data_IF_119280522260
#
_entry.id   IF_119280522260
#
_cell.length_a   1.000
_cell.length_b   1.000
_cell.length_c   1.000
_cell.angle_alpha   90.00
_cell.angle_beta   90.00
_cell.angle_gamma   90.00
#
_symmetry.space_group_name_H-M   'P 1'
#
loop_
_entity.id
_entity.type
_entity.pdbx_description
1 polymer ?
#
# COMPACT_ATOMS: atom_id res chain seq x y z
N UNK A 1 16.92 -48.91 -2.25
CA UNK A 1 16.12 -47.82 -3.23
C UNK A 1 14.61 -47.77 -2.47
N UNK A 2 13.61 -48.62 -2.57
CA UNK A 2 12.30 -48.08 -1.48
C UNK A 2 12.67 -47.28 0.03
N UNK A 3 13.73 -47.25 0.71
CA UNK A 3 13.55 -46.55 1.97
C UNK A 3 14.20 -45.20 2.07
N UNK A 4 15.45 -44.87 0.63
CA UNK A 4 15.26 -43.89 0.41
C UNK A 4 14.31 -42.80 -0.50
N UNK A 5 13.82 -43.92 -1.03
CA UNK A 5 12.40 -42.67 -1.72
C UNK A 5 11.31 -42.23 -0.21
N UNK A 6 11.35 -43.35 0.54
CA UNK A 6 10.61 -43.23 1.71
C UNK A 6 10.75 -42.07 2.69
N UNK A 7 12.35 -41.84 2.70
CA UNK A 7 13.32 -40.68 3.61
C UNK A 7 13.01 -39.61 2.54
N UNK A 8 13.34 -39.53 1.30
CA UNK A 8 12.63 -37.92 0.62
C UNK A 8 11.51 -37.91 0.89
N UNK A 9 10.60 -38.74 0.76
CA UNK A 9 9.37 -38.25 0.80
C UNK A 9 8.73 -38.08 1.87
N UNK A 10 9.52 -38.74 3.13
CA UNK A 10 8.76 -38.15 4.62
C UNK A 10 9.66 -36.67 4.42
N UNK A 11 10.73 -36.94 4.06
CA UNK A 11 11.37 -35.35 4.48
C UNK A 11 10.27 -34.00 3.38
N UNK A 12 10.55 -34.62 1.81
CA UNK A 12 9.32 -33.41 1.77
C UNK A 12 7.90 -33.47 2.21
N UNK A 13 7.38 -34.35 2.89
CA UNK A 13 6.07 -34.16 3.28
C UNK A 13 6.56 -33.44 4.73
N UNK A 14 7.52 -33.30 5.55
CA UNK A 14 7.86 -32.53 6.47
C UNK A 14 8.35 -31.18 6.69
N UNK A 15 8.53 -30.70 4.81
CA UNK A 15 8.92 -29.19 4.91
C UNK A 15 7.57 -28.64 4.79
N UNK A 16 7.89 -27.62 5.64
CA UNK A 16 6.41 -26.61 5.85
C UNK A 16 5.97 -25.93 4.43
N UNK A 17 5.02 -26.27 3.95
CA UNK A 17 4.58 -25.71 2.78
C UNK A 17 3.67 -24.39 2.91
N UNK A 18 4.33 -23.25 1.86
CA UNK A 18 4.01 -21.93 1.95
C UNK A 18 2.40 -22.60 1.64
N UNK A 19 1.55 -21.31 1.95
CA UNK A 19 0.23 -20.86 1.59
C UNK A 19 0.01 -20.74 -0.21
N UNK A 20 0.27 -22.11 -0.27
CA UNK A 20 0.50 -21.81 -2.17
C UNK A 20 -1.30 -20.47 -2.99
N UNK A 21 -2.25 -20.90 -1.81
CA UNK A 21 -3.28 -19.91 -2.92
C UNK A 21 -3.15 -18.87 -2.38
N UNK A 22 -2.18 -18.17 -1.57
CA UNK A 22 -2.46 -16.86 -1.02
C UNK A 22 -1.02 -16.41 -1.98
N UNK A 23 0.03 -17.40 -2.16
CA UNK A 23 1.31 -17.07 -3.24
C UNK A 23 0.62 -17.21 -4.49
N UNK A 24 -0.04 -17.74 -5.23
CA UNK A 24 -0.60 -17.71 -6.11
C UNK A 24 -1.88 -16.43 -6.92
N UNK A 25 -2.65 -15.96 -5.63
CA UNK A 25 -3.04 -14.59 -5.66
C UNK A 25 -2.28 -13.26 -6.18
N UNK A 26 -0.81 -13.53 -5.01
CA UNK A 26 -0.15 -12.70 -5.16
C UNK A 26 0.54 -12.49 -6.81
N UNK A 27 0.91 -13.75 -7.26
CA UNK A 27 1.91 -13.56 -8.48
C UNK A 27 0.91 -13.52 -9.30
N UNK A 28 -0.96 -13.08 -9.65
CA UNK A 28 -1.49 -13.00 -10.52
C UNK A 28 -1.77 -11.45 -10.23
N UNK A 29 -2.59 -10.85 -8.86
CA UNK A 29 -2.00 -9.36 -8.62
C UNK A 29 -0.68 -8.91 -9.63
N UNK A 30 0.82 -9.29 -9.42
CA UNK A 30 2.01 -8.88 -9.94
C UNK A 30 1.87 -8.81 -11.43
N UNK A 31 1.65 -10.09 -11.95
CA UNK A 31 1.78 -10.43 -13.52
C UNK A 31 0.84 -9.33 -14.29
N UNK A 32 -0.61 -9.41 -13.37
CA UNK A 32 -1.20 -8.29 -13.90
C UNK A 32 -1.28 -7.08 -14.09
N UNK A 33 -0.22 -6.48 -12.55
CA UNK A 33 -0.14 -5.14 -12.98
C UNK A 33 1.17 -4.79 -13.17
N UNK A 34 2.09 -6.00 -13.72
CA UNK A 34 3.37 -5.45 -14.76
C UNK A 34 2.47 -5.27 -16.28
N UNK A 35 1.88 -6.13 -16.72
CA UNK A 35 1.07 -6.09 -17.93
C UNK A 35 0.46 -5.02 -17.82
N UNK A 36 -0.75 -4.27 -16.90
CA UNK A 36 -1.22 -2.83 -16.69
C UNK A 36 0.08 -1.79 -16.68
N UNK A 37 0.88 -1.94 -16.02
CA UNK A 37 1.94 -1.01 -16.06
C UNK A 37 2.38 -0.69 -17.62
N UNK A 38 2.95 -1.49 -18.36
CA UNK A 38 3.17 -1.94 -19.98
C UNK A 38 2.53 -1.02 -20.77
N UNK A 39 1.31 -1.49 -20.48
CA UNK A 39 0.31 -1.05 -21.35
C UNK A 39 -0.06 0.62 -20.97
N UNK A 40 -0.02 1.23 -19.81
CA UNK A 40 -0.43 2.79 -19.71
C UNK A 40 1.16 3.16 -19.74
N UNK A 41 1.66 2.90 -19.40
CA UNK A 41 3.24 3.72 -19.58
C UNK A 41 3.82 4.04 -20.62
N UNK A 42 3.10 3.28 -21.39
CA UNK A 42 4.35 2.95 -22.67
C UNK A 42 3.89 4.42 -23.81
N UNK A 43 2.95 4.67 -23.99
CA UNK A 43 2.59 6.02 -24.95
C UNK A 43 3.23 7.39 -24.39
N UNK A 44 3.33 7.48 -23.05
CA UNK A 44 3.90 8.30 -21.96
C UNK A 44 5.35 8.48 -22.11
N UNK A 45 6.43 6.88 -21.84
CA UNK A 45 7.34 6.90 -22.08
C UNK A 45 8.27 7.38 -23.14
N UNK A 46 7.29 6.77 -24.32
CA UNK A 46 7.56 6.94 -25.53
C UNK A 46 7.68 8.54 -26.11
N UNK A 47 6.86 8.97 -25.84
CA UNK A 47 6.57 10.38 -25.82
C UNK A 47 7.86 11.46 -25.13
N UNK A 48 7.28 11.27 -23.64
CA UNK A 48 8.50 12.24 -23.13
C UNK A 48 9.76 11.85 -23.00
N UNK A 49 10.46 10.68 -23.30
CA UNK A 49 11.77 10.29 -22.98
C UNK A 49 12.52 9.18 -24.74
N UNK A 50 11.47 9.44 -25.18
CA UNK A 50 11.65 8.61 -26.56
C UNK A 50 11.94 7.06 -26.66
N UNK A 51 12.32 6.37 -25.39
CA UNK A 51 11.99 4.86 -25.11
C UNK A 51 10.49 4.43 -24.37
N UNK A 52 9.89 3.44 -25.04
CA UNK A 52 8.61 2.93 -24.50
C UNK A 52 8.75 1.97 -23.15
N UNK A 53 9.83 1.89 -22.97
CA UNK A 53 10.38 0.99 -22.21
C UNK A 53 10.43 1.03 -21.01
N UNK A 54 10.78 2.27 -20.70
CA UNK A 54 11.57 3.27 -20.18
C UNK A 54 10.94 3.31 -18.44
N UNK A 55 9.77 2.78 -17.97
CA UNK A 55 8.66 2.47 -16.53
C UNK A 55 8.93 0.65 -16.44
N UNK A 56 8.42 -0.21 -17.56
CA UNK A 56 8.90 -1.00 -17.63
C UNK A 56 9.97 -1.94 -16.81
N UNK A 57 11.12 -1.48 -18.04
CA UNK A 57 12.66 -1.95 -17.36
C UNK A 57 12.82 -2.32 -15.89
N UNK A 58 12.87 -0.78 -15.10
CA UNK A 58 13.21 -0.77 -13.75
C UNK A 58 12.17 -1.58 -12.70
N UNK A 59 10.78 -1.71 -13.10
CA UNK A 59 9.99 -2.06 -12.40
C UNK A 59 9.55 -4.08 -12.85
N UNK A 60 10.37 -4.44 -13.89
CA UNK A 60 10.66 -6.07 -14.14
C UNK A 60 11.93 -6.57 -12.98
N UNK A 61 13.07 -5.48 -12.98
CA UNK A 61 14.07 -5.81 -12.52
C UNK A 61 13.88 -5.56 -10.56
N UNK A 62 12.64 -4.33 -10.36
CA UNK A 62 12.37 -4.32 -9.21
C UNK A 62 11.17 -5.57 -8.26
N UNK A 63 10.35 -5.87 -9.61
CA UNK A 63 9.82 -6.93 -9.50
C UNK A 63 10.49 -8.33 -9.43
N UNK A 64 11.63 -8.44 -10.05
CA UNK A 64 12.28 -10.34 -10.00
C UNK A 64 13.10 -9.84 -8.54
N UNK A 65 13.64 -8.39 -8.23
CA UNK A 65 14.13 -8.72 -7.10
C UNK A 65 13.51 -8.70 -5.51
N UNK A 66 11.85 -8.56 -5.80
CA UNK A 66 10.96 -8.48 -4.57
C UNK A 66 10.47 -10.14 -4.80
N UNK A 67 10.33 -10.90 -5.50
CA UNK A 67 9.97 -11.96 -5.80
C UNK A 67 11.20 -13.09 -4.78
N UNK A 68 12.36 -12.17 -4.87
CA UNK A 68 13.89 -13.03 -4.70
C UNK A 68 13.59 -12.20 -3.23
N UNK A 69 13.16 -11.54 -2.62
CA UNK A 69 13.43 -10.98 -0.99
C UNK A 69 12.07 -11.33 -0.81
N UNK A 70 10.94 -11.81 -1.10
CA UNK A 70 9.62 -12.50 -0.90
C UNK A 70 10.01 -13.98 -0.48
N UNK A 71 10.69 -14.58 -0.97
CA UNK A 71 11.30 -16.18 -1.02
C UNK A 71 12.28 -16.00 0.15
N UNK A 72 13.40 -14.93 0.55
CA UNK A 72 14.38 -14.89 1.01
C UNK A 72 13.45 -14.96 2.60
N UNK A 73 12.33 -13.57 2.76
CA UNK A 73 11.69 -13.76 3.76
C UNK A 73 11.08 -14.57 4.22
N UNK A 74 10.17 -15.23 3.57
CA UNK A 74 9.67 -16.22 3.69
C UNK A 74 10.27 -17.48 4.51
N UNK A 75 11.51 -17.67 4.24
CA UNK A 75 12.05 -18.40 4.62
C UNK A 75 13.15 -18.15 5.76
N UNK A 76 12.79 -17.07 6.29
CA UNK A 76 13.48 -16.53 7.80
C UNK A 76 12.02 -16.64 8.72
N UNK A 77 12.30 -16.81 9.95
CA UNK A 77 11.67 -17.14 10.92
C UNK A 77 10.76 -15.47 11.60
N UNK A 78 9.92 -15.00 11.42
CA UNK A 78 8.90 -13.78 11.35
C UNK A 78 9.41 -13.31 13.06
N UNK A 79 9.51 -14.63 14.32
CA UNK A 79 10.29 -13.80 15.72
C UNK A 79 11.18 -12.74 15.38
N UNK A 80 12.15 -13.01 13.96
CA UNK A 80 13.49 -12.27 14.23
C UNK A 80 12.52 -10.52 13.92
N UNK A 81 11.38 -10.51 13.60
CA UNK A 81 11.18 -8.87 13.51
C UNK A 81 10.42 -8.45 14.76
N UNK A 82 10.32 -9.36 15.54
CA UNK A 82 9.89 -8.94 17.22
C UNK A 82 10.95 -8.70 17.67
N UNK A 83 12.20 -8.46 17.15
CA UNK A 83 13.75 -7.88 18.05
C UNK A 83 13.65 -6.63 17.26
N UNK A 84 13.83 -6.64 15.59
CA UNK A 84 13.67 -5.26 15.20
C UNK A 84 12.63 -4.54 15.12
N UNK A 85 11.80 -4.57 15.58
CA UNK A 85 10.59 -3.82 15.40
C UNK A 85 11.03 -1.97 16.48
N UNK A 86 11.62 -1.98 17.23
CA UNK A 86 11.71 -0.60 17.42
C UNK A 86 13.43 0.17 16.53
N UNK A 87 14.34 -1.05 16.41
CA UNK A 87 15.54 -0.49 15.56
C UNK A 87 14.68 -0.34 13.89
N UNK A 88 13.80 -0.73 13.60
CA UNK A 88 13.11 -0.31 12.25
C UNK A 88 12.01 0.72 12.39
N UNK A 89 11.70 1.36 13.37
CA UNK A 89 10.67 2.65 14.02
C UNK A 89 11.64 3.52 13.89
N UNK A 90 12.90 3.47 14.23
CA UNK A 90 14.27 4.32 14.39
C UNK A 90 14.26 4.80 13.29
N UNK A 91 14.85 3.79 12.12
CA UNK A 91 15.58 3.76 10.96
C UNK A 91 14.16 5.05 10.06
N UNK A 92 13.11 4.25 10.09
CA UNK A 92 12.25 5.15 9.48
C UNK A 92 11.55 6.68 9.85
N UNK A 93 11.82 6.75 11.58
CA UNK A 93 11.64 7.87 11.80
C UNK A 93 12.95 8.64 11.46
N UNK A 94 13.88 8.24 11.25
CA UNK A 94 15.34 8.81 10.94
C UNK A 94 15.20 8.96 9.79
N UNK A 95 14.78 8.70 8.52
CA UNK A 95 14.35 8.32 7.39
C UNK A 95 13.15 9.66 6.75
N UNK A 96 11.93 9.46 7.47
CA UNK A 96 10.95 10.66 7.47
C UNK A 96 11.86 11.96 7.94
N UNK A 97 12.86 11.97 8.68
CA UNK A 97 13.39 13.63 9.23
C UNK A 97 14.15 13.70 7.95
N UNK A 98 15.22 13.19 7.77
CA UNK A 98 16.35 13.04 6.47
C UNK A 98 15.60 14.00 4.95
N UNK A 99 14.32 12.96 4.69
CA UNK A 99 13.89 13.95 3.55
C UNK A 99 13.34 15.07 3.44
N UNK A 100 13.10 15.53 4.51
CA UNK A 100 12.72 16.78 4.47
C UNK A 100 14.17 18.35 4.09
N UNK A 101 15.07 17.88 4.30
CA UNK A 101 16.34 18.32 4.06
C UNK A 101 16.46 17.70 2.78
N UNK A 102 15.97 17.05 1.67
CA UNK A 102 16.22 16.45 0.30
C UNK A 102 15.93 17.52 -0.70
N UNK A 103 16.56 17.35 -2.00
CA UNK A 103 16.05 18.49 -2.79
C UNK A 103 14.68 17.86 -3.68
N UNK A 104 13.67 18.62 -3.81
CA UNK A 104 12.38 18.55 -4.43
C UNK A 104 12.83 17.62 -5.79
N UNK A 105 11.76 16.76 -5.24
CA UNK A 105 11.58 15.49 -7.15
C UNK A 105 10.05 15.68 -7.53
N UNK A 106 10.03 16.16 -8.48
CA UNK A 106 8.41 16.18 -8.75
C UNK A 106 7.49 17.44 -7.76
N UNK A 107 8.21 17.91 -7.28
CA UNK A 107 7.48 19.29 -6.78
C UNK A 107 6.96 18.88 -4.91
N UNK A 108 7.81 17.74 -4.80
CA UNK A 108 7.45 17.54 -3.00
C UNK A 108 8.85 16.56 -2.82
N UNK A 109 8.82 17.42 -1.56
CA UNK A 109 10.20 16.41 -0.77
C UNK A 109 9.32 15.04 -0.21
N UNK A 110 9.42 14.62 -0.94
CA UNK A 110 8.84 12.77 -0.35
C UNK A 110 9.93 11.49 -0.83
N UNK A 111 10.86 11.95 -1.36
CA UNK A 111 11.70 11.13 -2.30
C UNK A 111 13.43 11.34 -2.24
N UNK A 112 13.83 9.96 -1.65
CA UNK A 112 15.24 10.35 -1.81
C UNK A 112 16.28 9.54 -3.22
N UNK A 113 16.43 10.24 -3.72
CA UNK A 113 17.22 9.88 -5.00
C UNK A 113 18.25 9.10 -4.56
N UNK A 114 18.54 7.88 -5.07
CA UNK A 114 19.51 6.86 -4.89
C UNK A 114 20.35 6.56 -6.34
N UNK A 115 21.23 7.40 -6.36
CA UNK A 115 21.61 7.51 -7.87
C UNK A 115 22.60 5.96 -8.16
N UNK A 116 21.41 5.42 -9.43
CA UNK A 116 21.40 4.35 -10.28
C UNK A 116 20.42 3.16 -9.48
N UNK A 117 20.01 3.38 -8.18
CA UNK A 117 19.27 2.47 -7.82
C UNK A 117 17.32 2.90 -7.98
N UNK A 118 17.16 4.42 -8.10
CA UNK A 118 15.98 5.06 -8.43
C UNK A 118 15.75 5.88 -6.78
N UNK A 119 14.37 5.53 -6.69
CA UNK A 119 13.94 6.79 -5.62
C UNK A 119 13.12 5.71 -4.25
N UNK A 120 13.65 6.14 -3.05
CA UNK A 120 13.56 5.76 -2.17
C UNK A 120 12.53 6.62 -1.35
N UNK A 121 11.26 5.92 -1.24
CA UNK A 121 10.38 6.68 -0.31
C UNK A 121 10.03 6.15 1.22
N UNK A 122 10.65 6.82 2.36
CA UNK A 122 10.62 6.90 3.57
C UNK A 122 9.21 6.02 4.16
N UNK A 123 8.40 7.08 3.72
CA UNK A 123 6.91 6.71 4.25
C UNK A 123 6.65 5.22 4.04
N UNK A 124 7.29 4.56 3.24
CA UNK A 124 6.90 2.86 2.54
C UNK A 124 7.38 2.54 3.83
N UNK A 125 8.90 2.32 3.87
CA UNK A 125 9.55 2.15 5.39
C UNK A 125 8.64 2.48 6.81
N UNK A 126 8.17 3.82 6.81
CA UNK A 126 6.95 3.94 7.86
C UNK A 126 5.99 3.01 8.13
N UNK A 127 5.46 2.40 7.09
CA UNK A 127 4.18 1.65 6.72
C UNK A 127 4.79 0.27 7.56
N UNK A 128 5.49 -0.02 7.22
CA UNK A 128 6.61 -1.41 7.50
C UNK A 128 6.63 -1.47 8.95
N UNK A 129 7.22 -0.54 9.38
CA UNK A 129 7.96 -0.22 10.83
C UNK A 129 6.59 -0.15 12.26
N UNK A 130 5.55 0.56 11.43
CA UNK A 130 4.35 0.62 12.40
C UNK A 130 3.43 -0.81 12.34
N UNK A 131 3.53 -1.47 11.34
CA UNK A 131 3.28 -2.84 11.38
C UNK A 131 3.59 -3.53 12.09
N UNK A 132 5.24 -3.47 11.90
CA UNK A 132 6.09 -4.20 13.25
C UNK A 132 6.58 -3.39 14.59
N UNK A 133 5.77 -2.74 15.02
CA UNK A 133 5.92 -1.83 16.21
C UNK A 133 4.79 -2.65 17.09
N UNK A 134 3.34 -1.90 16.32
CA UNK A 134 2.65 -2.28 16.84
C UNK A 134 2.16 -4.09 17.19
N UNK A 135 2.47 -4.70 16.34
CA UNK A 135 2.39 -6.26 16.39
C UNK A 135 3.22 -6.13 17.93
N UNK A 136 3.78 -5.67 17.66
CA UNK A 136 5.20 -6.07 18.96
C UNK A 136 4.38 -5.91 20.36
N UNK A 137 4.18 -4.27 20.40
CA UNK A 137 3.08 -3.96 21.62
C UNK A 137 2.11 -4.47 21.86
N UNK A 138 1.37 -4.70 20.44
CA UNK A 138 0.21 -5.23 21.35
C UNK A 138 0.13 -6.87 21.53
N UNK A 139 1.33 -7.91 21.33
CA UNK A 139 1.31 -9.14 21.35
C UNK A 139 2.00 -9.14 23.01
N UNK A 140 2.60 -7.88 23.09
CA UNK A 140 3.03 -8.05 24.68
C UNK A 140 1.95 -7.76 25.62
N UNK A 141 1.21 -6.39 25.42
CA UNK A 141 0.45 -6.26 26.59
C UNK A 141 -1.27 -6.76 26.36
N UNK A 142 -1.53 -7.73 25.76
CA UNK A 142 -2.81 -7.93 24.86
C UNK A 142 -3.72 -7.82 25.99
N UNK A 143 -3.41 -8.09 27.18
CA UNK A 143 -4.56 -8.63 28.46
C UNK A 143 -5.01 -6.70 28.73
N UNK A 144 -3.70 -5.82 28.61
CA UNK A 144 -4.44 -4.15 28.54
C UNK A 144 -4.63 -3.52 27.88
N UNK A 145 -4.53 -3.95 27.06
CA UNK A 145 -4.80 -2.78 25.26
C UNK A 145 -6.24 -2.28 25.71
N UNK A 146 -6.80 -2.42 26.88
CA UNK A 146 -8.61 -1.90 26.76
C UNK A 146 -8.14 -0.67 27.83
N UNK A 147 -6.66 -0.48 28.90
CA UNK A 147 -6.51 0.31 29.42
C UNK A 147 -5.53 1.43 28.83
N UNK A 148 -6.35 3.10 29.11
CA UNK A 148 -5.63 4.05 27.96
C UNK A 148 -4.17 4.31 27.80
N UNK A 149 -3.61 4.16 29.36
CA UNK A 149 -2.02 4.20 29.22
C UNK A 149 -1.37 3.30 28.19
N UNK A 150 -2.05 1.52 28.48
CA UNK A 150 -0.94 0.36 27.54
C UNK A 150 -1.67 0.35 25.86
N UNK A 151 -3.16 0.33 25.70
CA UNK A 151 -4.31 0.51 24.55
C UNK A 151 -4.28 1.48 23.77
N UNK A 152 -3.56 3.08 24.40
CA UNK A 152 -4.18 3.98 23.52
C UNK A 152 -2.64 5.21 23.49
N UNK A 153 -1.60 5.26 24.40
CA UNK A 153 -0.80 6.15 24.65
C UNK A 153 0.57 6.09 23.69
N UNK A 154 1.02 4.58 24.11
CA UNK A 154 2.28 4.53 23.19
C UNK A 154 2.05 4.08 21.65
N UNK A 155 0.58 4.35 21.33
CA UNK A 155 0.41 4.16 19.51
C UNK A 155 0.05 5.81 19.29
N UNK A 156 -0.53 6.20 20.11
CA UNK A 156 -0.98 7.56 20.04
C UNK A 156 0.47 8.35 19.91
N UNK A 157 1.18 7.98 20.73
CA UNK A 157 2.57 9.39 20.35
C UNK A 157 3.20 8.89 19.19
N UNK A 158 3.35 7.01 18.90
CA UNK A 158 4.25 6.77 17.89
C UNK A 158 3.13 7.33 16.31
N UNK A 159 2.01 7.06 16.28
CA UNK A 159 1.24 7.75 15.24
C UNK A 159 1.43 9.28 15.12
N UNK A 160 1.35 9.95 16.62
CA UNK A 160 1.40 11.38 16.43
C UNK A 160 2.83 12.06 16.01
N UNK A 161 3.84 11.27 16.11
CA UNK A 161 5.43 11.59 15.84
C UNK A 161 5.49 11.23 14.45
N UNK A 162 4.77 10.17 13.76
CA UNK A 162 5.49 9.47 12.30
C UNK A 162 4.15 10.61 11.36
N UNK A 163 2.86 11.29 11.76
CA UNK A 163 2.26 11.64 11.06
C UNK A 163 2.30 13.81 11.36
N UNK A 164 3.24 14.17 11.86
CA UNK A 164 3.79 14.99 11.92
C UNK A 164 4.68 15.65 11.16
N UNK A 165 6.16 14.45 10.83
CA UNK A 165 6.97 14.16 9.98
C UNK A 165 6.33 13.74 8.78
N UNK A 166 5.06 12.94 8.46
CA UNK A 166 4.46 13.04 6.81
C UNK A 166 3.63 14.30 6.42
N UNK A 167 3.60 15.30 7.81
CA UNK A 167 2.40 16.74 6.71
C UNK A 167 3.61 17.55 6.78
N UNK A 168 4.79 17.65 7.47
CA UNK A 168 5.92 18.30 6.70
C UNK A 168 6.30 18.09 5.33
N UNK A 169 5.77 16.89 5.17
CA UNK A 169 6.14 16.24 3.47
C UNK A 169 5.67 16.43 2.61
N UNK A 170 3.97 17.37 2.83
CA UNK A 170 3.01 17.41 2.52
C UNK A 170 2.33 15.71 2.27
N UNK A 171 2.47 14.95 2.97
CA UNK A 171 1.89 13.63 2.43
C UNK A 171 0.89 12.86 2.94
N UNK A 172 -0.56 13.87 2.64
CA UNK A 172 -1.67 13.18 3.27
C UNK A 172 -1.88 12.04 3.26
N UNK A 173 -1.91 11.24 1.81
CA UNK A 173 -2.25 10.10 1.88
C UNK A 173 -1.43 8.97 1.86
N UNK A 174 -0.41 9.45 2.27
CA UNK A 174 0.73 8.34 3.41
C UNK A 174 0.38 8.29 4.63
N UNK A 175 -0.14 9.51 4.96
CA UNK A 175 -0.26 9.96 6.40
C UNK A 175 -1.75 9.23 6.70
N UNK A 176 -2.69 9.70 6.16
CA UNK A 176 -4.37 8.27 6.30
C UNK A 176 -4.42 7.09 6.21
N UNK A 177 -3.42 6.59 5.54
CA UNK A 177 -2.83 5.06 5.08
C UNK A 177 -2.17 4.71 6.28
N UNK A 178 -1.21 5.36 6.87
CA UNK A 178 -0.50 4.86 8.23
C UNK A 178 -1.29 4.73 9.40
N UNK A 179 -1.83 6.05 9.09
CA UNK A 179 -3.13 5.98 10.65
C UNK A 179 -4.26 5.52 10.44
N UNK A 180 -4.60 4.74 9.60
CA UNK A 180 -5.71 3.74 9.47
C UNK A 180 -5.19 2.25 9.64
N UNK A 181 -3.82 2.08 9.07
CA UNK A 181 -3.55 0.61 9.43
C UNK A 181 -3.07 0.69 10.92
N UNK A 182 -2.60 1.62 11.62
CA UNK A 182 -2.64 1.81 13.06
C UNK A 182 -3.67 1.77 13.50
N UNK A 183 -5.11 2.40 13.41
CA UNK A 183 -5.89 2.27 14.17
C UNK A 183 -6.74 0.66 13.70
N UNK A 184 -6.49 -0.12 12.61
CA UNK A 184 -6.82 -1.49 12.25
C UNK A 184 -6.32 -2.54 13.02
N UNK A 185 -4.51 -2.14 13.76
CA UNK A 185 -3.94 -3.02 14.68
C UNK A 185 -4.44 -2.70 15.84
N UNK A 186 -4.90 -1.61 16.63
CA UNK A 186 -5.16 -1.17 17.52
C UNK A 186 -6.37 -1.87 18.20
N UNK A 187 -7.50 -1.81 16.75
CA UNK A 187 -8.93 -2.27 17.09
C UNK A 187 -8.87 -4.12 16.89
N UNK A 188 -8.03 -4.68 16.38
CA UNK A 188 -7.49 -5.65 16.02
C UNK A 188 -6.80 -6.40 17.97
N UNK A 189 -6.06 -5.47 17.90
CA UNK A 189 -5.29 -5.59 19.57
C UNK A 189 -6.58 -5.53 20.56
N UNK A 190 -7.60 -5.11 20.47
CA UNK A 190 -8.54 -5.33 21.74
C UNK A 190 -8.38 -3.80 22.11
N UNK A 191 -8.05 -2.64 21.85
CA UNK A 191 -7.77 -1.47 22.40
C UNK A 191 -9.75 -1.10 22.30
N UNK A 192 -10.32 -0.50 23.36
CA UNK A 192 -11.34 0.08 23.25
C UNK A 192 -12.14 1.14 22.21
N UNK A 193 -13.26 0.51 21.78
CA UNK A 193 -13.86 1.27 20.88
C UNK A 193 -14.59 2.43 20.96
N UNK A 194 -14.52 2.84 21.96
CA UNK A 194 -14.85 4.74 22.57
C UNK A 194 -13.79 5.58 22.28
N UNK A 195 -12.24 5.08 22.70
CA UNK A 195 -11.37 5.75 22.41
C UNK A 195 -10.85 5.72 20.68
N UNK A 196 -11.69 4.91 19.93
CA UNK A 196 -11.34 5.27 18.09
C UNK A 196 -12.73 6.86 18.13
N UNK A 197 -13.80 6.94 18.78
CA UNK A 197 -15.06 7.87 18.82
C UNK A 197 -14.38 9.00 19.13
N UNK A 198 -13.36 8.85 20.35
CA UNK A 198 -12.93 9.82 20.70
C UNK A 198 -11.75 11.03 19.99
N UNK A 199 -10.90 9.82 19.21
CA UNK A 199 -10.09 10.23 18.57
C UNK A 199 -10.57 10.68 16.78
N UNK A 200 -11.75 9.97 16.51
CA UNK A 200 -11.97 10.52 15.41
C UNK A 200 -12.59 11.64 15.34
N UNK A 201 -13.75 11.99 16.70
CA UNK A 201 -14.06 13.39 17.02
C UNK A 201 -13.21 14.19 17.13
N UNK A 202 -12.16 14.17 17.99
CA UNK A 202 -11.11 15.30 18.18
C UNK A 202 -10.43 15.39 16.55
N UNK A 203 -10.19 14.39 15.74
CA UNK A 203 -9.27 14.85 14.96
C UNK A 203 -10.51 15.57 13.42
N UNK A 204 -11.82 15.50 13.58
CA UNK A 204 -12.38 15.83 12.72
C UNK A 204 -12.39 17.28 13.45
N UNK A 205 -13.08 17.80 14.54
CA UNK A 205 -13.28 18.94 15.20
C UNK A 205 -11.62 19.65 14.64
N UNK A 206 -10.24 19.19 14.71
CA UNK A 206 -9.27 19.89 14.68
C UNK A 206 -9.58 20.13 12.70
N UNK A 207 -9.56 19.01 12.31
CA UNK A 207 -9.77 19.78 10.68
C UNK A 207 -10.53 20.75 10.73
N UNK A 208 -11.69 20.68 10.96
CA UNK A 208 -12.48 21.65 10.47
C UNK A 208 -12.67 23.07 11.30
N UNK A 209 -12.03 22.96 12.67
CA UNK A 209 -11.10 24.45 13.17
C UNK A 209 -9.98 24.83 11.93
N UNK A 210 -9.24 24.28 11.58
CA UNK A 210 -7.93 24.55 10.88
C UNK A 210 -8.48 25.29 9.51
N UNK A 211 -9.82 24.34 9.02
CA UNK A 211 -10.41 25.13 7.27
C UNK A 211 -10.78 26.31 8.03
N UNK A 212 -11.43 26.64 8.82
CA UNK A 212 -12.60 27.57 9.03
C UNK A 212 -11.32 28.46 9.86
N UNK A 213 -10.51 28.50 10.63
CA UNK A 213 -10.01 29.77 11.29
C UNK A 213 -8.45 29.83 10.25
N UNK A 214 -7.69 28.94 9.65
CA UNK A 214 -6.62 28.92 8.84
C UNK A 214 -6.51 28.58 7.42
N UNK A 215 -7.55 28.92 6.68
CA UNK A 215 -7.69 28.62 5.54
C UNK A 215 -6.51 29.15 4.60
N UNK A 216 -5.79 29.81 4.86
CA UNK A 216 -4.33 30.08 4.42
C UNK A 216 -3.09 28.62 4.46
N UNK A 217 -3.32 28.16 5.73
CA UNK A 217 -2.75 27.12 5.98
C UNK A 217 -2.66 25.70 5.07
N UNK A 218 -4.26 25.71 5.00
CA UNK A 218 -4.23 24.61 3.78
C UNK A 218 -4.92 24.62 2.95
N UNK A 219 -4.44 25.47 1.92
CA UNK A 219 -4.91 25.80 0.50
C UNK A 219 -4.86 24.71 -0.18
N UNK A 220 -3.87 23.86 -0.21
CA UNK A 220 -3.60 22.67 -0.91
C UNK A 220 -4.88 21.26 -0.47
N UNK A 221 -5.20 21.72 0.80
CA UNK A 221 -6.47 20.55 1.22
C UNK A 221 -7.99 21.22 0.42
N UNK A 222 -8.05 22.74 0.60
CA UNK A 222 -9.39 23.05 0.29
C UNK A 222 -9.40 23.30 -1.18
N UNK A 223 -8.19 22.98 -1.87
CA UNK A 223 -8.61 23.00 -3.89
C UNK A 223 -8.77 22.01 -3.95
N UNK A 224 -8.46 20.91 -3.34
CA UNK A 224 -8.97 19.18 -3.88
C UNK A 224 -9.91 18.94 -2.96
N UNK A 225 -10.52 19.76 -1.92
CA UNK A 225 -12.19 19.75 -1.44
C UNK A 225 -13.14 20.09 -2.78
N UNK A 226 -12.57 20.99 -2.89
CA UNK A 226 -13.57 21.83 -4.11
C UNK A 226 -13.45 21.54 -5.43
N UNK A 227 -12.07 20.61 -6.14
CA UNK A 227 -11.80 19.96 -7.09
C UNK A 227 -13.31 18.84 -6.83
N UNK A 228 -12.95 17.79 -6.32
CA UNK A 228 -13.58 16.81 -5.95
C UNK A 228 -15.41 16.89 -5.66
N UNK A 229 -15.60 18.05 -5.19
CA UNK A 229 -17.02 18.41 -5.06
C UNK A 229 -17.71 18.82 -6.73
N UNK A 230 -16.96 19.21 -7.40
CA UNK A 230 -17.31 19.94 -8.76
C UNK A 230 -16.04 19.96 -9.63
N UNK A 231 -15.52 18.68 -10.17
CA UNK A 231 -14.08 18.92 -11.22
C UNK A 231 -14.81 19.16 -12.24
N UNK A 232 -15.73 19.84 -12.65
CA UNK A 232 -16.29 20.61 -13.79
C UNK A 232 -16.23 21.86 -13.66
N UNK A 233 -15.75 22.65 -12.56
CA UNK A 233 -15.36 24.02 -12.24
C UNK A 233 -14.30 24.39 -12.74
N UNK A 234 -13.14 23.78 -12.31
CA UNK A 234 -11.94 23.82 -13.32
C UNK A 234 -11.91 23.02 -14.02
N UNK A 235 -12.05 22.41 -15.45
CA UNK A 235 -11.82 21.29 -15.86
C UNK A 235 -10.34 21.13 -17.03
N UNK A 236 -9.59 22.14 -16.71
CA UNK A 236 -8.11 22.22 -17.27
C UNK A 236 -7.54 22.34 -16.31
N UNK A 237 -7.60 23.00 -14.60
CA UNK A 237 -6.69 23.36 -13.93
C UNK A 237 -6.47 21.32 -12.91
N UNK A 238 -7.32 21.89 -11.51
CA UNK A 238 -7.37 20.78 -10.79
C UNK A 238 -8.44 19.86 -10.95
N UNK A 239 -9.32 19.92 -11.82
CA UNK A 239 -10.32 18.84 -11.77
C UNK A 239 -10.21 17.94 -13.34
N UNK A 240 -8.78 18.75 -13.96
CA UNK A 240 -8.38 17.75 -15.22
C UNK A 240 -8.09 16.26 -15.19
N UNK A 241 -7.24 15.96 -13.80
CA UNK A 241 -7.12 14.57 -13.60
C UNK A 241 -8.49 13.85 -13.61
N UNK A 242 -9.31 14.05 -12.58
CA UNK A 242 -10.25 13.32 -11.92
C UNK A 242 -11.33 13.69 -13.42
N UNK A 243 -11.44 14.49 -14.49
CA UNK A 243 -12.16 14.07 -15.06
C UNK A 243 -11.67 13.04 -16.45
N UNK A 244 -10.18 13.13 -16.92
CA UNK A 244 -9.96 12.42 -17.52
C UNK A 244 -10.07 10.90 -16.76
N UNK A 245 -9.75 10.74 -15.73
CA UNK A 245 -9.90 9.44 -15.21
C UNK A 245 -11.46 9.16 -15.40
N UNK A 246 -12.60 9.97 -15.45
CA UNK A 246 -14.10 9.30 -15.15
C UNK A 246 -14.27 9.08 -16.64
N UNK A 247 -13.68 9.93 -17.26
CA UNK A 247 -13.88 9.58 -18.82
C UNK A 247 -13.42 8.10 -19.18
N UNK A 248 -12.58 7.76 -18.55
CA UNK A 248 -11.42 6.49 -19.35
C UNK A 248 -12.30 5.15 -18.34
N UNK A 249 -13.12 5.46 -17.20
CA UNK A 249 -13.64 4.41 -16.58
C UNK A 249 -15.01 4.52 -17.40
N UNK A 250 -15.74 5.32 -17.91
CA UNK A 250 -17.10 5.71 -18.69
C UNK A 250 -16.59 5.04 -19.84
N UNK A 251 -15.89 5.49 -20.60
CA UNK A 251 -15.63 4.55 -21.93
C UNK A 251 -14.92 2.98 -21.97
N UNK A 252 -14.86 2.87 -21.03
CA UNK A 252 -14.24 0.81 -21.13
C UNK A 252 -15.81 0.59 -20.66
N UNK A 253 -16.93 0.43 -20.69
CA UNK A 253 -18.15 0.36 -20.61
C UNK A 253 -17.71 -1.54 -19.87
N UNK A 254 -18.49 -2.31 -20.25
CA UNK A 254 -18.71 -3.71 -19.78
C UNK A 254 -17.16 -4.51 -20.32
N UNK A 255 -16.78 -4.50 -21.42
CA UNK A 255 -16.00 -5.59 -21.73
C UNK A 255 -14.65 -4.71 -21.92
N UNK A 256 -14.72 -3.19 -22.11
CA UNK A 256 -13.64 -2.67 -22.30
C UNK A 256 -13.21 -2.47 -24.02
N UNK A 257 -11.93 -1.29 -24.40
CA UNK A 257 -12.17 -1.17 -25.76
C UNK A 257 -10.29 -2.09 -26.11
N UNK A 258 -10.43 -2.80 -25.42
CA UNK A 258 -9.29 -4.22 -26.10
C UNK A 258 -7.81 -3.44 -24.97
N UNK A 259 -7.34 -4.59 -24.43
CA UNK A 259 -5.93 -4.13 -23.99
C UNK A 259 -4.87 -3.07 -25.03
N UNK A 260 -3.99 -2.46 -24.70
CA UNK A 260 -3.62 -1.44 -25.34
C UNK A 260 -3.79 -0.88 -26.32
N UNK A 261 -5.64 -0.43 -26.27
CA UNK A 261 -6.20 0.86 -26.84
C UNK A 261 -7.11 1.84 -26.19
N UNK A 262 -6.68 1.69 -24.97
CA UNK A 262 -7.09 3.04 -24.08
C UNK A 262 -6.35 4.40 -24.98
N UNK A 263 -7.81 5.49 -24.92
CA UNK A 263 -7.38 6.72 -25.61
C UNK A 263 -6.95 7.76 -24.31
N UNK A 264 -7.45 7.53 -23.48
CA UNK A 264 -6.97 8.54 -22.37
C UNK A 264 -5.81 8.51 -21.90
N UNK A 265 -4.95 7.17 -22.07
CA UNK A 265 -3.28 7.25 -21.57
C UNK A 265 -2.28 7.88 -22.89
N UNK A 266 -2.90 8.56 -23.99
CA UNK A 266 -2.12 9.42 -24.86
C UNK A 266 -2.20 10.71 -24.53
N UNK A 267 -1.69 11.01 -23.14
CA UNK A 267 -1.45 12.49 -22.61
C UNK A 267 -2.80 13.25 -22.03
N UNK A 268 -3.74 12.23 -22.09
CA UNK A 268 -4.96 12.68 -21.38
C UNK A 268 -4.86 12.54 -20.10
N UNK A 269 -5.06 11.49 -19.88
CA UNK A 269 -4.36 11.31 -17.76
C UNK A 269 -3.58 11.67 -17.87
N UNK A 270 -3.14 12.60 -16.90
CA UNK A 270 -1.63 12.62 -16.40
C UNK A 270 -1.03 11.72 -15.68
N UNK A 271 0.13 11.24 -15.91
CA UNK A 271 0.68 10.15 -15.23
C UNK A 271 -0.24 8.86 -15.03
N UNK A 272 -0.49 8.39 -16.00
CA UNK A 272 -1.38 7.41 -16.30
C UNK A 272 -0.29 5.82 -15.45
N UNK A 273 0.23 5.76 -15.47
CA UNK A 273 1.11 4.35 -14.78
C UNK A 273 1.47 4.56 -13.48
N UNK A 274 1.35 5.73 -13.39
CA UNK A 274 1.57 5.96 -11.46
C UNK A 274 -0.01 6.04 -10.41
N UNK A 275 -0.69 7.13 -10.28
CA UNK A 275 -2.00 6.91 -9.44
C UNK A 275 -3.18 6.17 -9.83
N UNK A 276 -3.75 7.04 -11.28
CA UNK A 276 -4.60 6.67 -12.33
C UNK A 276 -4.60 5.48 -13.09
N UNK A 277 -3.67 4.18 -13.01
CA UNK A 277 -3.65 3.39 -13.51
C UNK A 277 -4.43 2.15 -13.68
N UNK A 278 -6.01 2.51 -12.47
CA UNK A 278 -6.76 2.11 -12.29
C UNK A 278 -7.98 2.31 -13.04
N UNK A 279 -7.61 3.59 -13.91
CA UNK A 279 -8.73 4.00 -14.58
C UNK A 279 -8.23 3.33 -16.23
N UNK A 280 -7.07 3.80 -16.74
CA UNK A 280 -6.53 2.58 -17.90
C UNK A 280 -7.32 1.31 -18.11
N UNK A 281 -6.88 0.79 -16.94
CA UNK A 281 -7.56 -0.61 -16.19
C UNK A 281 -8.92 -0.57 -16.86
N UNK A 282 -9.78 0.26 -16.27
CA UNK A 282 -11.17 0.52 -16.36
C UNK A 282 -11.21 0.59 -18.37
N UNK A 283 -10.69 1.70 -18.52
CA UNK A 283 -10.77 1.66 -20.25
C UNK A 283 -10.48 0.57 -20.72
N UNK A 284 -9.08 -0.08 -20.57
CA UNK A 284 -8.78 -1.17 -21.48
C UNK A 284 -9.52 -2.41 -21.67
N UNK A 285 -9.55 -2.55 -19.86
CA UNK A 285 -10.72 -4.40 -19.73
C UNK A 285 -12.04 -3.75 -19.05
N UNK A 286 -12.82 -2.79 -19.30
CA UNK A 286 -13.73 -3.16 -18.88
C UNK A 286 -13.99 -3.13 -17.33
N UNK A 287 -15.84 -2.85 -17.45
CA UNK A 287 -16.12 -3.63 -15.80
C UNK A 287 -15.75 -4.89 -15.72
N UNK A 288 -15.76 -5.95 -16.15
CA UNK A 288 -14.74 -7.09 -16.48
C UNK A 288 -13.64 -7.37 -15.95
N UNK A 289 -12.52 -6.25 -16.00
CA UNK A 289 -11.21 -6.13 -15.61
C UNK A 289 -11.02 -5.46 -14.44
N UNK A 290 -11.67 -4.54 -14.19
CA UNK A 290 -11.86 -4.09 -12.44
C UNK A 290 -12.46 -5.01 -11.38
N UNK A 291 -13.46 -5.54 -12.08
CA UNK A 291 -14.37 -6.77 -11.06
C UNK A 291 -13.57 -7.74 -10.81
N UNK A 292 -12.59 -8.41 -12.25
CA UNK A 292 -11.30 -9.22 -11.48
C UNK A 292 -10.18 -8.51 -10.70
N UNK A 293 -9.93 -7.45 -10.93
CA UNK A 293 -8.59 -6.98 -9.30
C UNK A 293 -9.49 -6.61 -8.88
N UNK A 294 -10.96 -6.04 -8.20
CA UNK A 294 -11.19 -6.01 -6.81
C UNK A 294 -11.63 -7.53 -6.56
N UNK A 295 -11.93 -8.05 -7.14
CA UNK A 295 -12.14 -9.99 -6.75
C UNK A 295 -10.77 -10.24 -6.25
N UNK A 296 -9.81 -10.18 -7.01
CA UNK A 296 -8.05 -10.55 -6.38
C UNK A 296 -7.65 -10.10 -4.97
N UNK A 297 -8.09 -8.75 -4.59
CA UNK A 297 -7.39 -7.92 -3.53
C UNK A 297 -8.26 -8.71 -2.59
N UNK A 298 -9.33 -8.65 -2.87
CA UNK A 298 -10.53 -9.30 -1.64
C UNK A 298 -9.91 -10.94 -1.33
N UNK A 299 -9.37 -11.84 -2.76
CA UNK A 299 -9.10 -12.93 -2.17
C UNK A 299 -8.03 -13.17 -1.61
N UNK A 300 -6.82 -11.49 -1.75
CA UNK A 300 -6.06 -11.73 -0.88
C UNK A 300 -6.04 -11.89 0.55
N UNK A 301 -7.50 -10.55 1.00
CA UNK A 301 -7.44 -10.18 1.84
C UNK A 301 -8.23 -11.27 2.60
N UNK A 302 -9.43 -12.13 2.08
CA UNK A 302 -9.50 -13.34 2.60
C UNK A 302 -8.61 -14.31 2.83
N UNK A 303 -7.62 -14.60 2.52
CA UNK A 303 -6.76 -15.39 2.48
C UNK A 303 -6.07 -15.09 3.19
N UNK A 304 -5.09 -13.67 3.41
CA UNK A 304 -4.28 -13.37 4.59
C UNK A 304 -5.03 -13.43 5.78
N UNK A 305 -6.37 -13.05 6.03
CA UNK A 305 -7.05 -13.23 7.41
C UNK A 305 -7.33 -14.80 7.67
N UNK A 306 -7.30 -15.90 7.12
CA UNK A 306 -7.24 -16.69 7.21
C UNK A 306 -6.00 -17.44 7.73
N UNK A 307 -4.94 -16.80 6.94
CA UNK A 307 -3.44 -17.26 7.78
C UNK A 307 -3.60 -16.90 9.09
N UNK A 308 -3.53 -15.46 8.94
CA UNK A 308 -3.87 -14.53 10.47
C UNK A 308 -4.77 -15.58 11.67
N UNK A 309 -5.89 -16.01 11.46
CA UNK A 309 -6.64 -16.55 12.46
C UNK A 309 -5.79 -18.00 12.64
N UNK A 310 -5.23 -18.44 11.50
CA UNK A 310 -4.17 -19.93 11.93
C UNK A 310 -2.84 -19.28 12.45
N UNK A 311 -2.51 -18.62 12.88
CA UNK A 311 -0.85 -18.22 13.41
C UNK A 311 -0.75 -18.65 14.84
N UNK A 312 0.31 -19.56 15.03
CA UNK A 312 0.79 -19.80 16.08
C UNK A 312 0.71 -18.93 17.43
N UNK A 313 1.00 -17.81 17.36
CA UNK A 313 0.86 -16.45 18.18
C UNK A 313 0.50 -15.47 17.83
N UNK A 314 0.19 -14.19 18.52
CA UNK A 314 -0.63 -13.11 18.56
C UNK A 314 0.24 -12.55 17.72
N UNK A 315 1.40 -12.41 17.56
CA UNK A 315 2.17 -11.00 17.06
C UNK A 315 2.22 -11.19 15.19
N UNK A 316 2.41 -12.95 15.14
CA UNK A 316 2.53 -13.61 13.65
C UNK A 316 0.99 -13.10 13.13
N UNK A 317 0.07 -13.03 13.72
CA UNK A 317 -1.02 -13.30 13.07
C UNK A 317 -1.26 -11.53 13.30
N UNK A 318 -1.22 -10.52 13.79
CA UNK A 318 -0.98 -9.18 13.85
C UNK A 318 -0.33 -8.67 13.07
N UNK A 319 1.16 -9.30 12.69
CA UNK A 319 1.68 -9.04 11.15
C UNK A 319 1.08 -9.60 9.83
N UNK A 320 0.45 -10.08 9.92
CA UNK A 320 -0.25 -10.83 8.88
C UNK A 320 -1.59 -9.29 8.49
N UNK A 321 -2.47 -9.68 9.72
CA UNK A 321 -3.27 -8.71 9.49
C UNK A 321 -2.95 -7.58 9.06
N UNK A 322 -1.86 -6.58 9.59
CA UNK A 322 -1.18 -5.48 9.49
C UNK A 322 -1.02 -5.01 8.19
N UNK A 323 -0.16 -6.20 7.63
CA UNK A 323 0.54 -6.16 5.90
C UNK A 323 -0.96 -6.38 5.07
N UNK A 324 -1.57 -7.39 5.12
CA UNK A 324 -2.23 -7.89 4.04
C UNK A 324 -3.39 -6.91 4.46
N UNK A 325 -4.08 -6.10 5.09
CA UNK A 325 -4.67 -4.86 5.41
C UNK A 325 -4.44 -3.33 5.04
N UNK A 326 -3.09 -3.23 5.02
CA UNK A 326 -1.93 -2.21 4.56
C UNK A 326 -2.46 -2.45 2.87
N UNK A 327 -1.82 -3.44 2.26
CA UNK A 327 -2.59 -3.74 0.71
C UNK A 327 -3.53 -3.30 0.40
N UNK A 328 -4.71 -4.26 0.72
CA UNK A 328 -5.86 -4.10 0.42
C UNK A 328 -6.75 -2.91 0.61
N UNK A 329 -6.18 -1.88 1.79
CA UNK A 329 -6.40 -0.53 2.45
C UNK A 329 -6.16 0.54 1.17
N UNK A 330 -4.95 0.30 0.80
CA UNK A 330 -4.15 1.17 -0.42
C UNK A 330 -5.07 0.75 -1.57
N UNK A 331 -5.27 0.00 -1.87
CA UNK A 331 -5.87 -0.40 -3.43
C UNK A 331 -7.34 0.19 -2.95
N UNK A 332 -8.40 -0.12 -1.88
CA UNK A 332 -9.83 0.66 -1.88
C UNK A 332 -9.13 1.73 -1.81
N UNK A 333 -8.53 2.58 -1.32
CA UNK A 333 -8.52 4.01 -1.26
C UNK A 333 -7.75 4.61 -2.49
N UNK A 334 -7.23 4.13 -3.66
CA UNK A 334 -6.76 4.43 -4.92
C UNK A 334 -7.88 3.74 -5.47
N UNK A 335 -8.32 2.98 -5.65
CA UNK A 335 -9.90 2.52 -6.56
C UNK A 335 -10.79 4.29 -6.12
N UNK A 336 -10.75 4.05 -4.97
CA UNK A 336 -12.14 5.47 -4.22
C UNK A 336 -11.51 6.38 -4.84
N UNK A 337 -10.76 7.03 -5.19
CA UNK A 337 -10.03 8.44 -5.29
C UNK A 337 -10.02 8.68 -7.24
N UNK A 338 -9.81 7.10 -7.92
CA UNK A 338 -9.75 7.34 -9.26
C UNK A 338 -11.16 7.24 -9.60
N UNK A 339 -12.05 6.92 -9.01
CA UNK A 339 -13.75 6.77 -8.86
C UNK A 339 -14.52 7.98 -8.59
N UNK A 340 -13.66 9.15 -8.03
CA UNK A 340 -13.87 10.15 -7.35
C UNK A 340 -15.34 10.42 -6.58
N UNK A 341 -14.83 9.09 -5.66
CA UNK A 341 -15.75 8.67 -4.34
C UNK A 341 -15.21 9.18 -3.14
N UNK A 342 -14.15 9.82 -3.05
CA UNK A 342 -12.33 10.12 -2.21
C UNK A 342 -12.07 11.74 -2.94
N UNK A 343 -11.88 12.39 -2.51
CA UNK A 343 -11.06 13.48 -2.75
C UNK A 343 -9.37 12.79 -3.30
N UNK A 344 -9.18 13.69 -4.44
CA UNK A 344 -7.50 13.03 -5.18
C UNK A 344 -6.67 13.20 -4.49
N UNK A 345 -6.17 12.07 -3.41
CA UNK A 345 -4.95 12.41 -2.59
C UNK A 345 -3.77 11.59 -2.94
N UNK A 346 -3.22 10.86 -4.53
CA UNK A 346 -2.51 10.79 -5.01
C UNK A 346 -1.39 9.18 -4.17
N UNK A 347 -2.46 8.38 -4.07
CA UNK A 347 -2.31 7.05 -3.61
C UNK A 347 -2.22 6.00 -4.72
N UNK A 348 -1.09 4.96 -4.80
CA UNK A 348 -0.26 4.27 -6.19
C UNK A 348 -1.11 2.82 -5.36
N UNK A 349 -1.83 2.31 -7.15
CA UNK A 349 -2.02 0.77 -6.81
C UNK A 349 -1.08 0.12 -6.90
N UNK A 350 -1.20 -0.83 -5.29
CA UNK A 350 -0.22 -1.89 -5.00
C UNK A 350 -0.06 -2.96 -6.04
N UNK A 351 1.41 -3.73 -6.58
CA UNK A 351 1.61 -4.11 -7.73
C UNK A 351 1.22 -3.57 -9.07
N UNK A 352 0.54 -2.40 -9.40
CA UNK A 352 0.44 -2.12 -10.36
C UNK A 352 0.82 -0.64 -10.97
N UNK A 353 0.82 -0.01 -10.15
CA UNK A 353 1.34 1.59 -10.19
C UNK A 353 2.97 1.46 -10.41
N UNK A 354 3.53 1.85 -11.03
CA UNK A 354 5.09 2.61 -11.26
C UNK A 354 5.93 2.74 -9.62
N UNK A 355 6.38 2.04 -9.19
CA UNK A 355 7.36 2.01 -7.92
C UNK A 355 8.48 1.05 -7.75
N UNK A 356 9.63 1.16 -7.82
CA UNK A 356 10.57 0.07 -8.03
C UNK A 356 10.89 -0.32 -6.19
N UNK A 357 10.77 0.69 -5.64
CA UNK A 357 10.85 0.37 -4.44
C UNK A 357 9.70 0.13 -3.19
N UNK A 358 8.95 0.57 -3.84
CA UNK A 358 7.59 0.27 -3.30
C UNK A 358 7.18 -1.43 -3.54
N UNK A 359 7.37 -1.81 -4.48
CA UNK A 359 7.18 -3.19 -4.94
C UNK A 359 7.84 -3.81 -4.57
N UNK A 360 9.42 -3.78 -4.28
CA UNK A 360 10.03 -4.25 -3.71
C UNK A 360 9.83 -4.70 -2.03
N UNK A 361 9.65 -3.53 -1.11
CA UNK A 361 9.07 -3.19 -0.25
C UNK A 361 7.50 -4.58 0.15
N UNK A 362 6.88 -4.29 -0.62
CA UNK A 362 5.67 -4.85 -0.30
C UNK A 362 5.60 -6.37 -0.47
N UNK A 363 6.93 -6.85 -1.92
CA UNK A 363 6.85 -8.15 -1.69
C UNK A 363 7.56 -8.81 -1.05
N UNK A 364 8.69 -8.11 -0.23
CA UNK A 364 8.86 -8.45 1.36
C UNK A 364 7.85 -8.69 2.39
N UNK A 365 7.41 -7.93 2.66
CA UNK A 365 6.17 -7.86 3.40
C UNK A 365 5.47 -9.23 3.45
N UNK A 366 5.32 -9.36 2.06
CA UNK A 366 4.03 -10.42 1.46
C UNK A 366 4.92 -11.79 1.89
N UNK A 367 6.11 -11.63 1.75
CA UNK A 367 7.15 -12.68 1.83
C UNK A 367 7.04 -12.79 3.75
N UNK A 368 7.20 -12.17 4.70
CA UNK A 368 7.09 -12.45 5.88
C UNK A 368 5.70 -13.09 6.13
N UNK A 369 4.25 -12.58 5.50
CA UNK A 369 3.11 -13.50 5.55
C UNK A 369 3.21 -14.75 5.25
N UNK A 370 3.88 -15.28 4.09
CA UNK A 370 3.94 -16.47 3.65
C UNK A 370 5.05 -17.14 4.66
N UNK A 371 6.22 -16.61 5.18
CA UNK A 371 6.77 -17.08 6.66
C UNK A 371 6.33 -17.80 7.28
N UNK A 372 4.89 -16.51 8.17
CA UNK A 372 4.17 -16.91 9.14
C UNK A 372 3.26 -17.91 8.96
N UNK A 373 2.77 -18.24 7.49
CA UNK A 373 1.69 -19.27 6.97
C UNK A 373 2.53 -20.48 6.85
N UNK A 374 3.46 -21.01 6.66
CA UNK A 374 4.81 -22.00 6.98
C UNK A 374 4.40 -22.84 8.58
N UNK A 375 4.42 -21.39 9.46
CA UNK A 375 4.99 -22.04 10.91
C UNK A 375 3.24 -22.33 11.34
N UNK A 376 2.07 -21.40 11.03
CA UNK A 376 1.19 -22.32 11.40
C UNK A 376 0.69 -23.90 11.13
N UNK A 377 0.23 -24.20 12.60
CA UNK A 377 0.09 -25.92 12.68
C UNK A 377 -1.24 -26.30 11.46
N UNK A 378 -1.01 -27.27 10.45
CA UNK A 378 -1.95 -27.82 9.61
C UNK A 378 -3.04 -28.23 10.69
N UNK A 379 -3.87 -28.06 10.33
CA UNK A 379 -5.39 -28.87 10.41
C UNK A 379 -5.35 -29.46 9.45
#
# INVERSE_FOLDING_TARGET
MAALVQRIRARAASLPTFDIPFLLILLLLLSYGLIMLFSAGYAVALYRRGDGYTYIRPQLLFAALGVLAMYAASLVDYHVWHRLAWPMLGISLLLLAIVLFMPEYNGCKRWIVLPGLGTLQPSEIAKFSIVLVFSHIISLNHDRMKSFSTGVVPFALILGVVTVLMLLEPHLSGTLLILSIGAVLMFVGGTGLHWFGLAGGLGAAAIAAAVIALPELVPYATDRLASWRDPFADPLGEGHQTIQSLYAIASGGLAGLGLGNSRQKYLYVPEPQNDFIFSILCEELGFIGAALVVALFLLLLLRGMSIAVRARDKFGALLVVGFVVQVTLQAILNMAVVTNTIPNTGISLPFFSSGGTSLLMLLGEMGIVLSVSRQTDMV
#
